data_IF_353548470494
#
_entry.id   IF_353548470494
#
_cell.length_a   1.000
_cell.length_b   1.000
_cell.length_c   1.000
_cell.angle_alpha   90.00
_cell.angle_beta   90.00
_cell.angle_gamma   90.00
#
_symmetry.space_group_name_H-M   'P 1'
#
loop_
_entity.id
_entity.type
_entity.pdbx_description
1 polymer ?
#
# COMPACT_ATOMS: atom_id res chain seq x y z
N UNK A 1 14.00 -11.25 -5.61
CA UNK A 1 13.03 -10.36 -5.32
C UNK A 1 13.54 -9.23 -4.06
N UNK A 2 12.87 -8.00 -4.46
CA UNK A 2 13.49 -6.97 -3.32
C UNK A 2 12.74 -7.96 -2.11
N UNK A 3 13.69 -7.65 -1.01
CA UNK A 3 13.09 -8.48 0.33
C UNK A 3 12.58 -6.89 1.26
N UNK A 4 11.46 -6.44 1.42
CA UNK A 4 11.32 -5.28 1.62
C UNK A 4 10.98 -5.50 3.28
N UNK A 5 11.26 -4.93 3.67
CA UNK A 5 11.20 -5.08 5.17
C UNK A 5 9.97 -4.73 5.30
N UNK A 6 8.85 -5.47 6.81
CA UNK A 6 7.80 -5.23 7.33
C UNK A 6 7.40 -3.74 7.54
N UNK A 7 8.56 -2.85 8.06
CA UNK A 7 8.57 -1.77 8.64
C UNK A 7 8.37 -0.61 7.08
N UNK A 8 8.92 -0.91 5.87
CA UNK A 8 9.13 -0.32 5.00
C UNK A 8 8.15 -0.61 4.37
N UNK A 9 7.05 -1.79 4.28
CA UNK A 9 5.65 -2.00 3.67
C UNK A 9 4.64 -1.35 4.52
N UNK A 10 4.66 -1.09 5.89
CA UNK A 10 3.91 -0.31 6.60
C UNK A 10 3.94 1.00 6.56
N UNK A 11 4.91 1.73 6.10
CA UNK A 11 5.25 2.84 6.35
C UNK A 11 4.27 3.28 4.58
N UNK A 12 4.87 2.60 3.61
CA UNK A 12 4.36 2.84 2.49
C UNK A 12 2.88 2.53 2.39
N UNK A 13 2.22 1.90 3.16
CA UNK A 13 0.76 1.29 3.17
C UNK A 13 0.22 2.62 3.68
N UNK A 14 0.43 2.90 4.78
CA UNK A 14 0.27 4.38 5.58
C UNK A 14 -0.14 5.59 4.67
N UNK A 15 0.99 5.83 3.57
CA UNK A 15 0.47 6.53 2.26
C UNK A 15 -0.59 6.34 1.67
N UNK A 16 -1.75 5.39 1.78
CA UNK A 16 -2.68 5.07 1.20
C UNK A 16 -3.61 5.64 1.65
N UNK A 17 -3.99 5.84 3.20
CA UNK A 17 -4.56 6.36 4.29
C UNK A 17 -4.56 7.73 4.46
N UNK A 18 -5.67 8.22 5.17
CA UNK A 18 -5.33 9.48 5.93
C UNK A 18 -4.24 9.69 6.77
N UNK A 19 -3.75 11.32 6.90
CA UNK A 19 -4.00 12.09 6.30
C UNK A 19 -3.39 12.11 5.31
N UNK A 20 -2.81 11.01 4.45
CA UNK A 20 -2.23 11.65 2.80
C UNK A 20 -3.31 10.73 1.71
N UNK A 21 -4.28 10.05 1.97
CA UNK A 21 -5.05 9.20 1.26
C UNK A 21 -4.23 9.30 -0.66
N UNK A 22 -3.24 9.11 -0.50
CA UNK A 22 -3.17 8.63 -2.00
C UNK A 22 -3.22 7.16 -2.60
N UNK A 23 -2.83 7.65 -3.79
CA UNK A 23 -3.92 6.37 -4.68
C UNK A 23 -2.43 5.60 -4.68
N UNK A 24 -2.76 4.04 -5.16
CA UNK A 24 -1.82 3.14 -5.25
C UNK A 24 -0.39 3.27 -6.39
N UNK A 25 -1.25 4.34 -7.47
CA UNK A 25 -0.07 4.84 -8.54
C UNK A 25 0.66 5.98 -8.02
N UNK A 26 0.77 7.08 -7.30
CA UNK A 26 1.21 7.74 -6.77
C UNK A 26 2.32 6.98 -6.22
N UNK A 27 1.88 6.31 -5.36
CA UNK A 27 2.76 5.57 -3.79
C UNK A 27 3.73 5.09 -4.54
N UNK A 28 3.27 4.56 -5.83
CA UNK A 28 4.23 3.02 -6.80
C UNK A 28 5.06 4.28 -7.56
N UNK A 29 5.26 5.44 -7.60
CA UNK A 29 5.85 6.46 -8.64
C UNK A 29 6.96 6.76 -7.84
N UNK A 30 6.11 7.17 -6.65
CA UNK A 30 6.78 8.39 -5.55
C UNK A 30 7.90 6.85 -4.90
N UNK A 31 7.67 5.64 -4.57
CA UNK A 31 8.60 4.49 -3.71
C UNK A 31 9.69 3.80 -4.69
N UNK A 32 8.89 4.19 -6.41
CA UNK A 32 9.65 2.80 -7.13
C UNK A 32 9.22 1.71 -6.99
N UNK A 33 7.69 1.30 -6.78
CA UNK A 33 7.33 -0.02 -6.46
C UNK A 33 6.65 0.21 -7.68
N UNK A 34 6.39 -1.78 -8.52
CA UNK A 34 5.60 -1.79 -9.26
C UNK A 34 3.85 -1.77 -8.21
N UNK A 35 3.40 -1.10 -9.19
CA UNK A 35 1.73 -0.95 -8.55
C UNK A 35 0.68 -2.46 -8.36
N UNK A 36 1.26 -3.44 -8.88
CA UNK A 36 0.80 -4.83 -9.19
C UNK A 36 1.52 -5.22 -7.60
N UNK A 37 2.46 -5.21 -6.99
CA UNK A 37 2.85 -5.31 -5.66
C UNK A 37 2.15 -4.61 -4.73
N UNK A 38 2.03 -3.46 -4.45
CA UNK A 38 1.24 -2.48 -3.89
C UNK A 38 -0.52 -2.59 -3.53
N UNK A 39 -0.98 -3.38 -4.71
CA UNK A 39 -2.26 -4.25 -4.88
C UNK A 39 -2.32 -5.37 -3.81
N UNK A 40 -1.12 -6.15 -4.22
CA UNK A 40 -1.54 -7.45 -3.39
C UNK A 40 -1.25 -7.19 -1.96
N UNK A 41 -0.16 -6.08 -1.37
CA UNK A 41 -0.01 -5.85 0.11
C UNK A 41 -1.35 -5.26 0.31
N UNK A 42 -1.72 -4.09 -0.34
CA UNK A 42 -2.96 -4.01 0.11
C UNK A 42 -4.15 -4.66 0.51
N UNK A 43 -4.63 -5.60 -0.48
CA UNK A 43 -5.78 -6.91 -0.31
C UNK A 43 -5.03 -7.93 0.44
N UNK A 44 -3.53 -8.09 1.34
CA UNK A 44 -2.95 -8.69 1.98
C UNK A 44 -3.83 -7.97 3.52
N UNK A 45 -3.41 -6.72 3.61
CA UNK A 45 -3.60 -6.12 4.72
C UNK A 45 -5.21 -6.01 4.90
N UNK A 46 -6.03 -5.41 3.91
CA UNK A 46 -7.08 -5.93 3.92
C UNK A 46 -8.00 -7.38 4.73
N UNK A 47 -7.36 -8.51 4.07
CA UNK A 47 -7.36 -9.84 4.98
C UNK A 47 -6.94 -9.84 6.10
N UNK A 48 -5.95 -9.18 6.68
CA UNK A 48 -5.72 -9.37 7.95
C UNK A 48 -6.32 -8.34 8.78
N UNK A 49 -7.23 -7.59 8.14
CA UNK A 49 -8.36 -7.33 9.04
C UNK A 49 -7.90 -5.37 9.03
N UNK A 50 -6.75 -4.83 8.64
CA UNK A 50 -5.79 -3.74 8.50
C UNK A 50 -7.48 -2.60 7.96
N UNK A 51 -6.59 -1.49 8.77
CA UNK A 51 -7.87 -0.06 7.83
C UNK A 51 -7.00 -0.09 6.29
N UNK A 52 -7.64 -0.22 5.27
CA UNK A 52 -6.77 -0.05 4.29
C UNK A 52 -7.71 0.68 3.14
N UNK A 53 -7.50 1.60 2.45
CA UNK A 53 -8.90 2.12 1.45
C UNK A 53 -9.84 0.93 0.73
N UNK A 54 -10.90 1.22 0.82
CA UNK A 54 -11.58 0.09 0.39
C UNK A 54 -11.84 0.89 -1.02
N UNK A 55 -11.96 -0.11 -2.06
CA UNK A 55 -12.57 0.85 -3.23
C UNK A 55 -14.06 0.75 -3.15
N UNK A 56 -14.65 1.87 -2.64
CA UNK A 56 -15.91 2.39 -2.43
C UNK A 56 -16.42 1.58 -4.38
N UNK A 57 -17.43 1.33 -4.06
CA UNK A 57 -17.92 0.80 -5.37
C UNK A 57 -18.27 2.35 -5.93
#
# INVERSE_FOLDING_TARGET
MARYSPERKEAILKKLLPPHNLTVAEVAREEGIAVQTLYHWRDKARKEGRPVPGKTL
#
